data_IF_443057889696
#
_entry.id   IF_443057889696
#
_cell.length_a   1.000
_cell.length_b   1.000
_cell.length_c   1.000
_cell.angle_alpha   90.00
_cell.angle_beta   90.00
_cell.angle_gamma   90.00
#
_symmetry.space_group_name_H-M   'P 1'
#
loop_
_entity.id
_entity.type
_entity.pdbx_description
1 polymer ?
#
# COMPACT_ATOMS: atom_id res chain seq x y z
N UNK A 1 11.62 25.17 9.42
CA UNK A 1 11.30 23.29 9.55
C UNK A 1 10.28 23.45 8.84
N UNK A 2 10.23 22.85 7.49
CA UNK A 2 9.35 21.80 7.10
C UNK A 2 8.71 20.71 7.48
N UNK A 3 7.17 21.25 8.30
CA UNK A 3 6.45 19.93 8.73
C UNK A 3 5.54 19.35 7.62
N UNK A 4 4.76 17.98 7.71
CA UNK A 4 3.93 17.32 7.03
C UNK A 4 3.10 16.25 7.51
N UNK A 5 1.63 16.27 7.20
CA UNK A 5 1.26 14.81 7.76
C UNK A 5 1.69 13.56 6.99
N UNK A 6 1.57 12.35 7.77
CA UNK A 6 2.59 11.42 6.95
C UNK A 6 2.05 10.41 7.54
N UNK A 7 1.24 9.16 6.42
CA UNK A 7 0.35 7.89 7.79
C UNK A 7 1.34 6.90 8.00
N UNK A 8 1.86 6.21 8.98
CA UNK A 8 2.95 5.30 8.85
C UNK A 8 2.49 4.00 8.86
N UNK A 9 2.89 3.52 7.82
CA UNK A 9 2.54 2.08 7.32
C UNK A 9 2.36 1.47 8.22
N UNK A 10 2.82 1.39 9.29
CA UNK A 10 3.17 0.33 10.45
C UNK A 10 2.04 0.00 12.01
N UNK A 11 1.71 1.30 12.07
CA UNK A 11 1.18 1.76 12.93
C UNK A 11 -0.92 2.11 12.29
N UNK A 12 -0.47 2.94 11.08
CA UNK A 12 -1.60 3.21 10.76
C UNK A 12 -2.08 4.59 10.78
N UNK A 13 -1.70 5.05 11.38
CA UNK A 13 -1.77 6.60 12.51
C UNK A 13 -0.76 7.67 11.53
N UNK A 14 -1.94 8.95 11.69
CA UNK A 14 -1.45 10.31 10.86
C UNK A 14 -0.33 10.88 11.91
N UNK A 15 0.76 11.06 11.28
CA UNK A 15 2.07 11.60 12.24
C UNK A 15 2.80 12.65 11.51
N UNK A 16 2.76 14.05 12.70
CA UNK A 16 3.72 15.05 12.01
C UNK A 16 4.85 14.48 11.99
N UNK A 17 5.49 14.79 10.46
CA UNK A 17 6.84 14.88 10.57
C UNK A 17 7.92 15.80 10.12
N UNK A 18 9.09 15.44 10.90
CA UNK A 18 9.36 17.55 10.74
C UNK A 18 10.75 16.68 10.03
N UNK A 19 11.78 18.00 9.80
CA UNK A 19 13.29 17.56 9.63
C UNK A 19 13.82 16.32 10.34
N UNK A 20 13.85 16.24 11.72
CA UNK A 20 14.02 15.32 12.88
C UNK A 20 14.31 13.96 12.81
N UNK A 21 13.01 13.66 11.94
CA UNK A 21 12.30 11.89 11.67
C UNK A 21 12.40 12.29 10.58
N UNK A 22 13.28 12.21 9.81
CA UNK A 22 13.73 12.21 8.21
C UNK A 22 14.86 12.09 7.65
N UNK A 23 15.23 11.58 6.67
CA UNK A 23 16.83 11.55 5.99
C UNK A 23 16.50 10.91 5.37
N UNK A 24 17.37 12.31 4.00
CA UNK A 24 17.09 12.50 3.10
C UNK A 24 18.48 11.79 1.95
N UNK A 25 18.65 11.01 1.12
CA UNK A 25 20.20 11.37 0.22
C UNK A 25 19.62 11.28 -1.21
N UNK A 26 20.71 12.00 -1.61
CA UNK A 26 20.31 12.14 -3.20
C UNK A 26 21.97 11.22 -4.00
N UNK A 27 21.45 10.89 -5.00
CA UNK A 27 22.63 10.55 -5.89
C UNK A 27 21.88 10.68 -7.66
N UNK A 28 23.08 11.06 -8.13
CA UNK A 28 22.75 11.30 -9.55
C UNK A 28 23.83 11.06 -10.64
N UNK A 29 22.58 9.91 -11.47
CA UNK A 29 23.56 9.53 -12.84
C UNK A 29 24.02 11.08 -13.55
N UNK A 30 24.88 11.04 -13.69
CA UNK A 30 25.72 11.94 -14.82
C UNK A 30 26.61 10.78 -16.04
N UNK A 31 26.67 9.68 -15.96
CA UNK A 31 27.35 9.38 -16.35
C UNK A 31 26.29 9.46 -18.69
N UNK A 32 26.96 9.30 -19.23
CA UNK A 32 26.59 9.20 -20.60
C UNK A 32 26.04 7.66 -20.69
N UNK A 33 24.62 8.04 -21.08
CA UNK A 33 23.51 6.67 -20.88
C UNK A 33 22.16 7.33 -22.20
N UNK A 34 21.97 6.14 -22.73
CA UNK A 34 21.06 6.43 -23.78
C UNK A 34 19.38 7.19 -23.15
N UNK A 35 19.08 7.25 -21.89
CA UNK A 35 18.19 7.46 -21.20
C UNK A 35 18.21 9.32 -20.55
N UNK A 36 19.42 9.29 -20.32
CA UNK A 36 20.39 10.83 -20.22
C UNK A 36 20.11 10.80 -18.30
N UNK A 37 20.08 12.08 -18.06
CA UNK A 37 20.90 12.24 -16.78
C UNK A 37 19.62 11.76 -15.72
N UNK A 38 19.84 11.48 -14.54
CA UNK A 38 19.03 11.21 -13.60
C UNK A 38 18.86 11.15 -11.90
N UNK A 39 18.15 11.58 -11.24
CA UNK A 39 18.63 11.85 -10.21
C UNK A 39 17.37 10.79 -9.46
N UNK A 40 18.57 10.22 -7.97
CA UNK A 40 17.29 8.90 -7.10
C UNK A 40 17.78 10.02 -6.24
N UNK A 41 16.42 10.10 -5.41
CA UNK A 41 16.29 10.23 -4.04
C UNK A 41 15.94 9.22 -3.13
N UNK A 42 16.61 9.04 -2.09
CA UNK A 42 16.08 7.61 -0.82
C UNK A 42 15.72 8.46 0.19
N UNK A 43 14.66 8.38 0.69
CA UNK A 43 13.54 8.99 2.13
C UNK A 43 13.98 8.05 3.26
N UNK A 44 14.68 7.70 4.35
CA UNK A 44 14.48 7.32 5.51
C UNK A 44 12.86 8.48 6.43
N UNK A 45 12.00 7.96 6.70
CA UNK A 45 11.05 8.71 7.53
C UNK A 45 11.13 7.61 8.66
N UNK A 46 11.31 8.00 10.29
CA UNK A 46 11.24 7.46 11.53
C UNK A 46 10.23 7.72 12.23
N UNK A 47 8.98 6.88 12.57
CA UNK A 47 7.37 6.88 12.93
C UNK A 47 7.96 7.94 13.89
N UNK A 48 7.34 9.05 14.19
CA UNK A 48 7.03 9.64 15.50
C UNK A 48 6.50 9.06 16.74
N UNK A 49 5.60 8.63 16.74
CA UNK A 49 4.69 7.55 17.78
C UNK A 49 5.89 7.19 18.36
N UNK A 50 6.12 7.35 20.19
CA UNK A 50 7.02 6.62 21.21
C UNK A 50 6.48 4.68 20.89
N UNK A 51 5.58 4.19 20.65
CA UNK A 51 5.24 2.80 20.53
C UNK A 51 5.60 2.22 19.39
N UNK A 52 5.72 3.55 18.39
CA UNK A 52 6.16 2.58 17.11
C UNK A 52 7.96 2.57 16.32
N UNK A 53 8.26 3.77 16.85
CA UNK A 53 9.58 4.16 16.38
C UNK A 53 9.97 2.81 15.14
N UNK A 54 9.46 2.61 14.04
CA UNK A 54 9.22 2.12 12.63
C UNK A 54 10.10 2.97 11.69
N UNK A 55 10.60 2.99 10.96
CA UNK A 55 11.47 3.72 9.96
C UNK A 55 10.84 2.54 8.40
N UNK A 56 10.36 3.55 7.74
CA UNK A 56 10.01 3.64 6.47
C UNK A 56 11.58 4.11 5.28
N UNK A 57 11.45 3.64 4.40
CA UNK A 57 12.15 3.69 2.98
C UNK A 57 11.91 4.14 1.82
N UNK A 58 11.71 4.78 1.45
CA UNK A 58 11.42 5.24 -0.35
C UNK A 58 12.38 5.29 -1.03
N UNK A 59 12.16 5.36 -2.42
CA UNK A 59 12.79 5.51 -3.36
C UNK A 59 12.38 6.18 -4.39
N UNK A 60 12.75 7.25 -5.13
CA UNK A 60 12.09 7.88 -6.04
C UNK A 60 12.88 8.76 -7.50
N UNK A 61 12.97 8.36 -8.66
CA UNK A 61 13.28 8.23 -9.98
C UNK A 61 13.05 9.93 -10.69
N UNK A 62 13.62 10.77 -10.49
CA UNK A 62 13.63 11.97 -11.11
C UNK A 62 14.47 12.20 -12.71
N UNK A 63 14.00 13.15 -13.26
CA UNK A 63 14.95 14.33 -14.05
C UNK A 63 15.97 14.72 -13.43
N UNK A 64 17.01 14.92 -14.34
CA UNK A 64 18.14 15.57 -13.38
C UNK A 64 17.92 16.92 -14.30
N UNK A 65 17.90 18.87 -13.59
CA UNK A 65 17.37 19.44 -14.44
C UNK A 65 18.79 20.68 -13.68
N UNK A 66 19.28 21.40 -15.07
CA UNK A 66 20.61 22.07 -14.07
C UNK A 66 20.08 23.45 -15.02
N UNK A 67 20.01 24.23 -14.24
CA UNK A 67 20.07 25.97 -14.54
C UNK A 67 21.13 26.74 -14.16
N UNK A 68 21.99 26.94 -14.59
CA UNK A 68 23.44 27.66 -14.74
C UNK A 68 24.00 26.66 -13.86
N UNK A 69 24.58 27.04 -12.39
CA UNK A 69 25.37 26.33 -11.76
C UNK A 69 24.26 25.17 -10.99
N UNK A 70 23.19 25.46 -11.02
CA UNK A 70 22.66 24.80 -9.49
C UNK A 70 21.35 23.26 -10.29
N UNK A 71 21.68 22.58 -9.47
CA UNK A 71 20.95 21.28 -10.21
C UNK A 71 19.85 21.00 -9.05
N UNK A 72 18.98 20.55 -9.55
CA UNK A 72 17.35 20.47 -9.29
C UNK A 72 16.86 19.21 -9.38
N UNK A 73 16.20 18.66 -8.37
CA UNK A 73 15.01 17.33 -8.34
C UNK A 73 13.82 18.10 -9.65
N UNK A 74 14.13 17.63 -11.09
CA UNK A 74 13.09 17.62 -12.21
C UNK A 74 12.19 17.12 -11.68
N UNK A 75 11.45 16.93 -12.99
CA UNK A 75 10.22 15.69 -13.04
C UNK A 75 10.28 14.44 -12.65
N UNK A 76 9.27 13.89 -11.72
CA UNK A 76 9.10 12.92 -11.36
C UNK A 76 8.80 11.46 -12.36
N UNK A 77 9.50 10.59 -12.13
CA UNK A 77 9.25 9.71 -13.66
C UNK A 77 9.13 8.18 -12.34
N UNK A 78 9.52 7.89 -11.26
CA UNK A 78 8.43 6.66 -10.48
C UNK A 78 8.99 6.76 -9.11
N UNK A 79 8.44 6.16 -8.38
CA UNK A 79 8.67 5.98 -6.96
C UNK A 79 8.80 4.29 -6.20
N UNK A 80 9.33 3.94 -5.23
CA UNK A 80 9.37 2.78 -4.88
C UNK A 80 8.97 2.89 -3.21
N UNK A 81 8.40 1.99 -2.44
CA UNK A 81 8.34 1.87 -1.54
C UNK A 81 9.24 0.54 -1.00
N UNK A 82 10.60 0.93 -0.04
CA UNK A 82 11.59 -0.47 -0.03
C UNK A 82 11.06 -1.26 1.33
N UNK A 83 10.70 -0.28 2.17
CA UNK A 83 10.20 -0.86 3.75
C UNK A 83 9.17 0.11 3.89
N UNK A 84 8.00 -0.43 4.57
CA UNK A 84 8.03 -1.77 3.89
C UNK A 84 7.25 -1.87 2.71
N UNK A 85 7.79 -3.42 2.06
CA UNK A 85 7.84 -3.13 0.61
C UNK A 85 5.57 -3.54 0.12
N UNK A 86 4.79 -4.06 1.42
CA UNK A 86 3.82 -3.82 1.17
C UNK A 86 3.09 -3.17 2.00
N UNK A 87 1.98 -2.16 0.92
CA UNK A 87 0.81 -1.16 2.12
C UNK A 87 0.06 -1.81 2.82
N UNK A 88 0.09 -3.51 3.49
CA UNK A 88 -0.66 -3.75 4.03
C UNK A 88 -0.56 -3.28 5.33
N UNK A 89 -1.84 -2.94 5.59
CA UNK A 89 -2.25 -2.44 6.83
C UNK A 89 -2.71 -3.71 8.08
N UNK A 90 -2.68 -2.74 8.84
CA UNK A 90 -2.02 -3.91 10.22
C UNK A 90 -3.98 -3.81 10.44
N UNK A 91 -4.47 -5.02 10.76
CA UNK A 91 -6.11 -4.89 11.82
C UNK A 91 -5.60 -5.00 13.13
N UNK A 92 -6.77 -4.33 13.88
CA UNK A 92 -7.10 -4.25 15.03
C UNK A 92 -7.88 -5.81 15.53
N UNK A 93 -8.71 -6.46 14.99
CA UNK A 93 -9.09 -7.15 15.09
C UNK A 93 -8.10 -8.69 14.34
N UNK A 94 -8.23 -10.10 15.39
CA UNK A 94 -7.77 -11.10 15.02
C UNK A 94 -8.53 -11.90 13.50
N UNK A 95 -7.86 -12.12 12.49
CA UNK A 95 -7.99 -12.66 10.99
C UNK A 95 -7.40 -14.01 11.38
N UNK A 96 -8.41 -14.81 10.48
CA UNK A 96 -7.73 -16.59 10.15
C UNK A 96 -6.35 -15.97 9.59
N UNK A 97 -5.45 -16.50 10.27
CA UNK A 97 -4.23 -16.43 9.64
C UNK A 97 -3.67 -16.88 8.09
N UNK A 98 -4.62 -17.46 7.27
CA UNK A 98 -5.00 -17.42 5.75
C UNK A 98 -5.22 -15.90 5.16
N UNK A 99 -6.33 -15.54 5.66
CA UNK A 99 -6.40 -14.32 5.50
C UNK A 99 -5.71 -13.46 5.37
N UNK A 100 -4.90 -13.26 6.64
CA UNK A 100 -3.72 -12.77 6.72
C UNK A 100 -2.82 -12.57 5.43
N UNK A 101 -2.19 -13.76 5.15
CA UNK A 101 -1.27 -14.56 4.27
C UNK A 101 -1.80 -13.56 2.64
N UNK A 102 -2.75 -14.34 2.57
CA UNK A 102 -3.21 -13.94 1.02
C UNK A 102 -3.48 -12.40 1.04
N UNK A 103 -3.87 -11.57 1.97
CA UNK A 103 -4.26 -10.49 2.33
C UNK A 103 -2.73 -9.45 2.16
N UNK A 104 -1.74 -10.23 3.21
CA UNK A 104 -0.65 -9.62 2.74
C UNK A 104 0.20 -9.67 1.07
N UNK A 105 0.43 -10.24 0.54
CA UNK A 105 0.37 -11.05 -0.98
C UNK A 105 -0.29 -10.61 -2.18
N UNK A 106 -1.81 -10.40 -1.55
CA UNK A 106 -2.49 -9.07 -2.58
C UNK A 106 -1.47 -7.78 -2.36
N UNK A 107 -1.77 -7.03 -1.09
CA UNK A 107 -0.87 -6.10 -0.90
C UNK A 107 0.48 -6.03 -1.20
N UNK A 108 1.37 -6.75 -1.48
CA UNK A 108 2.50 -6.79 -1.97
C UNK A 108 3.10 -6.88 -3.76
N UNK A 109 1.37 -7.63 -4.43
CA UNK A 109 1.66 -7.83 -5.84
C UNK A 109 0.54 -7.18 -6.32
N UNK A 110 0.28 -5.90 -5.55
CA UNK A 110 -0.92 -5.04 -6.52
C UNK A 110 0.34 -4.25 -7.43
N UNK A 111 1.31 -3.74 -6.92
CA UNK A 111 2.27 -2.88 -8.18
C UNK A 111 2.26 -3.38 -9.01
N UNK A 112 2.55 -4.98 -9.19
CA UNK A 112 3.21 -5.88 -10.25
C UNK A 112 2.27 -6.40 -11.28
N UNK A 113 1.05 -6.99 -10.23
CA UNK A 113 -0.21 -7.69 -11.16
C UNK A 113 -1.43 -7.03 -11.02
N UNK A 114 -2.34 -6.36 -10.98
CA UNK A 114 -3.64 -5.70 -10.12
C UNK A 114 -4.11 -6.91 -10.42
N UNK A 115 -4.38 -8.14 -11.51
CA UNK A 115 -5.19 -8.68 -12.01
C UNK A 115 -4.67 -10.32 -10.77
N UNK A 116 -3.37 -10.24 -10.27
CA UNK A 116 -3.05 -11.29 -8.97
C UNK A 116 -3.52 -10.84 -7.74
N UNK A 117 -3.42 -9.45 -7.30
CA UNK A 117 -3.77 -8.87 -5.89
C UNK A 117 -5.16 -9.21 -6.02
N UNK A 118 -6.36 -8.69 -7.46
CA UNK A 118 -7.36 -9.01 -7.06
C UNK A 118 -8.25 -10.22 -7.20
N UNK A 119 -7.12 -11.48 -7.57
CA UNK A 119 -7.62 -12.89 -7.36
C UNK A 119 -7.45 -13.03 -5.49
N UNK A 120 -6.58 -12.82 -5.47
CA UNK A 120 -5.88 -13.12 -3.87
C UNK A 120 -6.81 -12.02 -3.00
N UNK A 121 -7.44 -10.92 -3.08
CA UNK A 121 -8.76 -10.13 -2.22
C UNK A 121 -9.76 -10.72 -2.60
N UNK A 122 -10.33 -11.80 -3.48
CA UNK A 122 -11.18 -12.16 -3.80
C UNK A 122 -11.35 -13.90 -2.59
N UNK A 123 -10.23 -14.17 -2.32
CA UNK A 123 -9.90 -15.45 -1.67
C UNK A 123 -9.88 -15.01 -0.24
N UNK A 124 -9.12 -13.87 -0.30
CA UNK A 124 -9.56 -13.60 1.27
C UNK A 124 -11.06 -13.53 2.02
N UNK A 125 -11.93 -12.37 1.12
CA UNK A 125 -13.34 -12.77 1.31
C UNK A 125 -14.35 -14.09 1.50
N UNK A 126 -13.72 -14.94 0.10
CA UNK A 126 -14.36 -15.89 0.54
C UNK A 126 -14.11 -16.73 1.89
N UNK A 127 -12.43 -16.37 2.24
CA UNK A 127 -12.37 -17.19 3.61
C UNK A 127 -12.95 -16.46 4.61
N UNK A 128 -13.15 -15.27 4.74
CA UNK A 128 -13.85 -14.76 5.74
C UNK A 128 -14.97 -15.16 5.65
N UNK A 129 -16.49 -15.10 4.57
CA UNK A 129 -17.39 -15.39 4.29
C UNK A 129 -17.70 -17.21 5.06
N UNK A 130 -16.74 -17.31 4.48
CA UNK A 130 -17.02 -19.32 4.85
C UNK A 130 -16.67 -19.57 6.42
N UNK A 131 -15.73 -18.32 6.73
CA UNK A 131 -15.41 -18.44 8.74
C UNK A 131 -16.25 -18.38 9.30
N UNK A 132 -16.58 -17.21 9.09
CA UNK A 132 -18.11 -16.28 9.65
C UNK A 132 -19.23 -16.94 9.75
N UNK A 133 -19.77 -17.06 8.24
CA UNK A 133 -21.19 -17.08 7.89
C UNK A 133 -21.13 -18.63 7.52
N UNK A 134 -20.34 -19.49 7.53
CA UNK A 134 -20.41 -21.16 7.23
C UNK A 134 -20.89 -21.16 5.85
N UNK A 135 -20.74 -20.79 5.22
CA UNK A 135 -20.94 -20.82 3.80
C UNK A 135 -20.41 -22.08 2.77
N UNK A 136 -21.69 -22.25 1.93
CA UNK A 136 -21.07 -23.14 1.16
C UNK A 136 -20.05 -23.18 0.05
N UNK A 137 -18.62 -23.75 0.19
CA UNK A 137 -17.60 -23.03 -0.82
C UNK A 137 -18.03 -23.44 -2.39
N UNK A 138 -17.63 -22.21 -3.28
CA UNK A 138 -18.77 -21.81 -4.51
C UNK A 138 -17.88 -20.77 -5.12
N UNK A 139 -17.97 -19.92 -6.40
CA UNK A 139 -17.23 -18.90 -6.92
C UNK A 139 -18.02 -17.93 -4.99
N UNK A 140 -16.83 -16.75 -5.50
CA UNK A 140 -17.43 -15.44 -4.60
C UNK A 140 -18.70 -15.24 -4.58
N UNK A 141 -19.35 -15.33 -6.26
CA UNK A 141 -20.89 -14.82 -6.29
C UNK A 141 -21.61 -15.17 -5.57
N UNK A 142 -21.40 -16.80 -5.60
CA UNK A 142 -22.41 -17.87 -5.02
C UNK A 142 -21.91 -18.24 -3.63
N UNK A 143 -21.15 -17.77 -2.93
CA UNK A 143 -20.39 -17.48 -1.42
C UNK A 143 -21.63 -16.56 -1.10
N UNK A 144 -21.44 -15.10 -1.58
CA UNK A 144 -22.06 -13.52 -1.55
C UNK A 144 -24.11 -14.01 -1.30
N UNK A 145 -24.02 -14.80 -2.26
CA UNK A 145 -26.34 -15.34 -2.66
C UNK A 145 -26.13 -15.98 -1.39
N UNK A 146 -24.98 -16.76 -0.67
CA UNK A 146 -25.83 -17.01 0.54
C UNK A 146 -25.88 -16.55 1.54
N UNK A 147 -25.30 -15.26 2.16
CA UNK A 147 -25.75 -13.69 3.21
C UNK A 147 -26.42 -13.39 2.98
N UNK A 148 -26.91 -13.33 1.32
CA UNK A 148 -28.02 -12.45 1.57
C UNK A 148 -28.92 -11.92 2.49
N UNK A 149 -29.28 -11.16 3.17
CA UNK A 149 -30.08 -11.49 3.52
C UNK A 149 -30.30 -11.98 5.29
N UNK A 150 -29.15 -12.43 5.39
CA UNK A 150 -28.63 -13.04 6.62
C UNK A 150 -27.25 -11.73 7.29
N UNK A 151 -26.59 -11.47 6.50
CA UNK A 151 -25.94 -10.39 6.90
C UNK A 151 -27.23 -8.68 7.27
N UNK A 152 -26.86 -7.72 8.12
CA UNK A 152 -27.06 -6.55 8.47
C UNK A 152 -26.92 -5.33 7.15
N UNK A 153 -28.17 -4.72 6.89
CA UNK A 153 -27.75 -4.07 5.73
C UNK A 153 -27.04 -2.95 5.47
N UNK A 154 -26.77 -3.02 6.64
CA UNK A 154 -25.54 -1.80 6.14
C UNK A 154 -23.87 -2.61 5.90
N UNK A 155 -23.56 -3.90 6.20
CA UNK A 155 -22.79 -5.01 6.38
C UNK A 155 -22.59 -5.07 4.77
N UNK A 156 -24.52 -5.42 4.29
CA UNK A 156 -24.85 -6.27 2.75
C UNK A 156 -24.29 -4.85 1.82
N UNK A 157 -24.86 -3.88 2.25
CA UNK A 157 -24.42 -2.31 1.35
C UNK A 157 -23.16 -2.38 0.95
N UNK A 158 -22.57 -2.17 2.32
CA UNK A 158 -20.73 -2.38 1.93
C UNK A 158 -19.97 -3.10 1.10
N UNK A 159 -20.00 -4.55 1.17
CA UNK A 159 -20.01 -5.76 0.49
C UNK A 159 -20.31 -4.99 -0.97
N UNK A 160 -21.82 -5.34 -1.26
CA UNK A 160 -22.26 -4.49 -2.74
C UNK A 160 -21.64 -3.35 -3.07
N UNK A 161 -21.12 -2.31 -2.66
CA UNK A 161 -20.38 -1.36 -2.54
C UNK A 161 -19.29 -1.86 -3.26
N UNK A 162 -18.63 -2.80 -2.92
CA UNK A 162 -16.75 -2.69 -2.98
C UNK A 162 -17.13 -4.20 -4.30
N UNK A 163 -18.34 -4.64 -4.50
CA UNK A 163 -18.62 -5.83 -5.68
C UNK A 163 -19.14 -4.73 -6.71
N UNK A 164 -19.73 -3.78 -6.81
CA UNK A 164 -20.01 -2.74 -8.32
C UNK A 164 -18.94 -2.00 -8.41
N UNK A 165 -17.99 -2.01 -7.44
CA UNK A 165 -16.74 -1.35 -8.17
C UNK A 165 -15.76 -1.85 -9.34
N UNK A 166 -16.29 -3.29 -9.45
CA UNK A 166 -15.38 -4.47 -10.53
C UNK A 166 -14.31 -4.89 -9.47
N UNK A 167 -13.93 -4.68 -8.73
CA UNK A 167 -12.40 -5.36 -7.60
C UNK A 167 -12.90 -6.70 -7.48
N UNK A 168 -14.04 -6.83 -7.33
CA UNK A 168 -14.48 -8.67 -6.31
C UNK A 168 -15.53 -9.06 -6.93
N UNK A 169 -15.67 -8.42 -8.29
CA UNK A 169 -17.01 -9.32 -9.19
C UNK A 169 -16.42 -9.34 -10.72
#
# INVERSE_FOLDING_TARGET
>A
MSEYIWQCPFCGSDQPVTDNERQVAIADLTLPNADGPRRLVTKFVVCPNAKCRKFSLSASLHGREVVGTRVYTGKHLTSWNLVPPSRARAFPVLLPPEVLEDYHEACLTLDLSAKTSAALSRRCISAMLRDYWRVQPGSLNDELRQIKGTADPLTWEAIESVRRSGMIG
#
